data_IF_985181090836
#
_entry.id   IF_985181090836
#
_cell.length_a   1.000
_cell.length_b   1.000
_cell.length_c   1.000
_cell.angle_alpha   90.00
_cell.angle_beta   90.00
_cell.angle_gamma   90.00
#
_symmetry.space_group_name_H-M   'P 1'
#
loop_
_entity.id
_entity.type
_entity.pdbx_description
1 polymer ?
#
# COMPACT_ATOMS: atom_id res chain seq x y z
N UNK A 1 14.19 -2.29 19.09
CA UNK A 1 13.88 -0.94 18.77
C UNK A 1 12.63 -0.69 19.38
N UNK A 2 12.46 -0.34 21.03
CA UNK A 2 11.09 -0.10 21.55
C UNK A 2 10.99 1.56 21.99
N UNK A 3 11.98 2.38 22.03
CA UNK A 3 12.16 3.49 22.60
C UNK A 3 12.02 4.35 21.39
N UNK A 4 11.18 5.52 21.92
CA UNK A 4 10.77 6.12 20.90
C UNK A 4 11.88 7.44 20.61
N UNK A 5 12.54 7.87 19.83
CA UNK A 5 13.63 8.87 19.29
C UNK A 5 13.27 9.81 20.11
N UNK A 6 14.48 10.44 21.01
CA UNK A 6 14.36 11.29 22.12
C UNK A 6 15.11 12.65 21.18
N UNK A 7 14.34 13.01 20.05
CA UNK A 7 14.97 14.06 19.02
C UNK A 7 13.79 14.70 18.47
N UNK A 8 13.24 15.78 18.72
CA UNK A 8 12.35 16.78 18.29
C UNK A 8 12.39 17.10 17.06
N UNK A 9 13.61 17.27 16.37
CA UNK A 9 14.06 17.29 14.78
C UNK A 9 13.55 16.06 13.62
N UNK A 10 13.26 14.98 14.21
CA UNK A 10 13.01 13.55 13.41
C UNK A 10 11.85 13.61 13.40
N UNK A 11 11.10 13.86 14.70
CA UNK A 11 9.56 14.06 14.98
C UNK A 11 9.04 14.96 14.36
N UNK A 12 9.72 16.39 14.03
CA UNK A 12 8.65 17.41 13.38
C UNK A 12 8.55 16.79 12.28
N UNK A 13 9.81 16.54 11.82
CA UNK A 13 10.17 16.03 10.19
C UNK A 13 9.20 15.09 9.84
N UNK A 14 9.68 14.50 10.14
CA UNK A 14 8.39 13.30 9.70
C UNK A 14 6.96 13.46 9.73
N UNK A 15 6.27 14.11 10.83
CA UNK A 15 5.24 14.76 10.62
C UNK A 15 4.87 15.52 9.79
N UNK A 16 5.70 16.57 9.64
CA UNK A 16 5.44 17.49 8.13
C UNK A 16 5.78 16.40 6.37
N UNK A 17 6.79 15.63 6.93
CA UNK A 17 7.10 14.86 5.36
C UNK A 17 5.85 13.77 5.26
N UNK A 18 5.57 13.50 5.96
CA UNK A 18 4.46 12.07 6.34
C UNK A 18 3.33 12.21 5.03
N UNK A 19 2.52 13.63 4.96
CA UNK A 19 1.54 14.08 4.00
C UNK A 19 1.68 14.23 3.01
N UNK A 20 2.78 14.82 2.56
CA UNK A 20 3.80 15.52 1.07
C UNK A 20 3.91 13.55 0.41
N UNK A 21 4.86 12.73 1.10
CA UNK A 21 5.15 11.43 0.32
C UNK A 21 4.01 10.42 0.57
N UNK A 22 2.60 10.66 1.52
CA UNK A 22 1.56 9.91 1.04
C UNK A 22 0.72 10.54 0.04
N UNK A 23 0.83 11.87 -0.75
CA UNK A 23 -0.08 12.30 -1.56
C UNK A 23 0.96 12.17 -2.49
N UNK A 24 2.39 11.68 -2.61
CA UNK A 24 3.33 11.12 -3.73
C UNK A 24 2.83 9.82 -4.29
N UNK A 25 2.43 9.13 -2.88
CA UNK A 25 2.11 7.89 -2.96
C UNK A 25 0.53 7.10 -3.50
N UNK A 26 -0.16 8.15 -3.15
CA UNK A 26 -1.44 8.30 -4.42
C UNK A 26 -1.45 8.81 -5.17
N UNK A 27 -0.40 10.00 -5.80
CA UNK A 27 -0.36 10.50 -7.26
C UNK A 27 0.07 9.46 -8.15
N UNK A 28 1.09 8.55 -7.92
CA UNK A 28 1.90 7.18 -8.24
C UNK A 28 0.60 6.35 -8.29
N UNK A 29 -0.04 5.83 -7.58
CA UNK A 29 -1.42 4.96 -7.22
C UNK A 29 -1.91 5.24 -8.93
N UNK A 30 -2.91 6.30 -8.46
CA UNK A 30 -4.37 7.03 -9.33
C UNK A 30 -3.35 7.32 -10.72
N UNK A 31 -1.92 7.12 -11.08
CA UNK A 31 -1.61 8.05 -12.04
C UNK A 31 -0.64 7.13 -13.63
N UNK A 32 -0.78 5.81 -12.46
CA UNK A 32 0.28 4.59 -13.38
C UNK A 32 -0.03 4.38 -14.50
N UNK A 33 -0.98 4.46 -15.43
CA UNK A 33 -1.02 4.09 -16.74
C UNK A 33 -1.02 5.86 -17.86
N UNK A 34 -0.74 6.69 -16.84
CA UNK A 34 -0.45 7.98 -17.82
C UNK A 34 0.72 8.75 -17.52
N UNK A 35 1.90 8.15 -16.52
CA UNK A 35 2.89 8.45 -16.10
C UNK A 35 4.04 7.16 -15.84
N UNK A 36 5.39 7.53 -15.47
CA UNK A 36 6.04 6.41 -15.02
C UNK A 36 5.97 6.25 -13.46
N UNK A 37 5.20 5.03 -12.84
CA UNK A 37 4.71 4.53 -11.57
C UNK A 37 3.71 3.21 -11.94
N UNK A 38 2.66 2.98 -11.03
CA UNK A 38 1.82 2.01 -10.91
C UNK A 38 1.47 1.93 -9.68
N UNK A 39 0.55 0.59 -9.49
CA UNK A 39 0.87 -0.10 -8.08
C UNK A 39 1.60 -0.41 -7.02
N UNK A 40 2.79 -1.22 -7.97
CA UNK A 40 4.42 -1.71 -6.99
C UNK A 40 4.68 -0.26 -6.42
N UNK A 41 4.96 0.75 -7.50
CA UNK A 41 5.98 1.88 -6.83
C UNK A 41 5.10 2.54 -6.09
N UNK A 42 3.82 3.05 -6.12
CA UNK A 42 2.72 3.85 -5.34
C UNK A 42 2.61 3.35 -3.98
N UNK A 43 2.52 1.39 -4.08
CA UNK A 43 2.57 1.09 -2.96
C UNK A 43 3.78 1.10 -1.80
N UNK A 44 4.95 0.75 -2.20
CA UNK A 44 6.41 1.11 -1.78
C UNK A 44 6.74 2.34 -0.97
N UNK A 45 5.88 3.74 -1.74
CA UNK A 45 5.91 4.54 -1.04
C UNK A 45 4.94 5.15 0.14
N UNK A 46 3.98 4.18 0.03
CA UNK A 46 2.33 4.41 1.10
C UNK A 46 3.30 3.33 2.38
N UNK A 47 4.09 2.52 1.87
CA UNK A 47 4.58 1.82 3.19
C UNK A 47 5.57 2.41 3.61
N UNK A 48 6.40 3.60 2.85
CA UNK A 48 7.84 4.02 3.64
C UNK A 48 7.27 5.28 4.44
N UNK A 49 5.90 5.49 4.63
CA UNK A 49 5.39 6.26 5.49
C UNK A 49 4.96 5.83 6.51
N UNK A 50 4.51 4.69 6.62
CA UNK A 50 4.81 3.96 8.09
C UNK A 50 5.64 3.49 8.53
N UNK A 51 7.01 2.93 7.69
CA UNK A 51 8.00 3.41 8.41
C UNK A 51 8.68 3.87 9.01
N UNK A 52 8.36 5.32 8.01
CA UNK A 52 8.55 6.58 8.58
C UNK A 52 8.50 6.83 10.47
N UNK A 53 7.20 6.77 10.06
CA UNK A 53 6.24 7.00 11.36
C UNK A 53 6.62 5.96 12.76
N UNK A 54 7.37 4.77 12.13
CA UNK A 54 7.25 3.54 13.12
C UNK A 54 8.72 4.17 13.71
N UNK A 55 9.76 4.67 12.86
CA UNK A 55 11.31 5.41 13.68
C UNK A 55 10.66 6.28 14.32
N UNK A 56 9.84 7.48 13.65
CA UNK A 56 9.76 8.83 14.79
C UNK A 56 8.91 8.22 16.00
N UNK A 57 8.10 7.76 16.07
CA UNK A 57 7.49 7.35 17.33
C UNK A 57 7.39 6.15 17.61
N UNK A 58 8.03 5.01 17.29
CA UNK A 58 8.08 3.51 17.74
C UNK A 58 7.51 2.58 17.05
N UNK A 59 7.73 1.57 16.58
CA UNK A 59 7.05 0.08 15.95
C UNK A 59 5.94 -0.21 17.10
N UNK A 60 6.16 0.17 18.04
CA UNK A 60 4.47 -0.51 19.15
C UNK A 60 3.62 0.03 18.45
N UNK A 61 3.63 1.78 18.80
CA UNK A 61 2.52 2.59 18.40
C UNK A 61 2.08 2.46 16.60
N UNK A 62 3.38 1.93 16.18
CA UNK A 62 2.48 1.91 14.57
C UNK A 62 1.82 0.68 13.95
N UNK A 63 2.65 -0.55 15.18
CA UNK A 63 2.25 -2.00 14.56
C UNK A 63 0.46 -2.05 15.04
N UNK A 64 0.61 -1.27 16.56
CA UNK A 64 -0.83 -1.40 16.90
C UNK A 64 -2.35 -0.39 16.35
N UNK A 65 -1.88 0.01 14.85
CA UNK A 65 -2.74 0.20 13.44
C UNK A 65 -3.06 -1.06 13.15
N UNK A 66 -2.42 -1.85 12.90
CA UNK A 66 -2.00 -3.15 12.01
C UNK A 66 -2.73 -4.63 12.43
N UNK A 67 -3.29 -4.52 12.69
CA UNK A 67 -4.42 -5.76 12.89
C UNK A 67 -4.25 -6.68 11.75
N UNK A 68 -4.18 -7.70 12.16
CA UNK A 68 -4.20 -9.23 11.15
C UNK A 68 -5.06 -8.85 9.90
N UNK A 69 -6.94 -8.45 10.17
CA UNK A 69 -7.50 -8.53 9.29
C UNK A 69 -7.10 -7.34 8.38
N UNK A 70 -6.89 -6.38 8.74
CA UNK A 70 -6.49 -5.20 7.91
C UNK A 70 -5.54 -5.40 6.90
N UNK A 71 -4.19 -6.52 7.89
CA UNK A 71 -3.11 -6.53 6.78
C UNK A 71 -3.44 -7.55 5.96
N UNK A 72 -4.09 -8.68 6.13
CA UNK A 72 -4.75 -9.62 4.99
C UNK A 72 -5.66 -8.99 4.02
N UNK A 73 -6.51 -8.35 4.51
CA UNK A 73 -7.58 -7.58 3.53
C UNK A 73 -6.58 -6.30 2.20
N UNK A 74 -5.92 -6.17 3.22
CA UNK A 74 -4.22 -5.10 2.14
C UNK A 74 -3.90 -5.96 1.52
N UNK A 75 -3.40 -7.50 2.53
CA UNK A 75 -2.65 -8.38 1.18
C UNK A 75 -3.50 -9.20 -0.15
N UNK A 76 -4.62 -9.29 0.24
CA UNK A 76 -5.98 -9.61 -0.66
C UNK A 76 -6.35 -8.80 -1.62
N UNK A 77 -6.33 -7.58 -1.96
CA UNK A 77 -6.87 -6.62 -1.97
C UNK A 77 -6.12 -6.70 -3.84
N UNK A 78 -5.14 -6.52 -4.48
CA UNK A 78 -4.41 -7.23 -5.69
C UNK A 78 -5.29 -8.22 -6.38
N UNK A 79 -5.13 -9.37 -5.51
CA UNK A 79 -5.75 -10.37 -6.40
C UNK A 79 -7.13 -10.31 -6.13
N UNK A 80 -7.83 -9.90 -5.33
CA UNK A 80 -9.58 -9.88 -5.32
C UNK A 80 -10.03 -8.80 -6.26
N UNK A 81 -9.47 -7.78 -5.99
CA UNK A 81 -9.44 -6.31 -7.31
C UNK A 81 -9.51 -6.59 -8.79
N UNK A 82 -8.14 -8.05 -9.03
CA UNK A 82 -7.91 -8.41 -10.34
C UNK A 82 -9.05 -9.26 -11.03
N UNK A 83 -9.17 -9.92 -9.83
CA UNK A 83 -10.41 -11.26 -10.15
C UNK A 83 -11.30 -10.31 -10.64
N UNK A 84 -11.82 -9.54 -9.62
CA UNK A 84 -13.32 -8.93 -10.15
C UNK A 84 -13.43 -7.77 -11.06
N UNK A 85 -12.40 -6.83 -11.95
CA UNK A 85 -11.90 -6.49 -12.54
C UNK A 85 -12.10 -7.49 -13.85
N UNK A 86 -11.81 -8.29 -14.24
CA UNK A 86 -10.86 -8.91 -15.03
C UNK A 86 -12.46 -10.11 -15.46
N UNK A 87 -13.10 -10.18 -14.45
CA UNK A 87 -14.51 -10.43 -14.43
C UNK A 87 -15.55 -9.83 -15.48
N UNK A 88 -15.40 -8.78 -15.26
CA UNK A 88 -16.21 -7.37 -15.78
C UNK A 88 -16.47 -8.09 -17.38
N UNK A 89 -15.67 -8.05 -18.04
CA UNK A 89 -15.41 -8.61 -19.37
C UNK A 89 -16.32 -9.72 -19.41
N UNK A 90 -16.71 -10.82 -18.85
CA UNK A 90 -17.01 -12.36 -19.06
C UNK A 90 -18.61 -11.50 -18.85
N UNK A 91 -18.99 -11.30 -17.49
CA UNK A 91 -20.22 -10.83 -17.32
C UNK A 91 -21.09 -9.90 -18.24
N UNK A 92 -20.19 -9.29 -19.13
CA UNK A 92 -20.54 -7.97 -20.04
C UNK A 92 -21.09 -9.25 -21.74
N UNK A 93 -20.69 -10.30 -21.16
CA UNK A 93 -20.38 -11.60 -22.55
C UNK A 93 -19.46 -11.90 -23.47
N UNK A 94 -18.27 -11.26 -22.61
CA UNK A 94 -16.97 -11.32 -23.45
C UNK A 94 -15.85 -12.40 -23.15
N UNK A 95 -14.66 -11.81 -22.97
CA UNK A 95 -13.69 -12.88 -22.48
C UNK A 95 -13.23 -11.98 -21.23
N UNK A 96 -12.60 -12.98 -20.60
CA UNK A 96 -11.44 -13.12 -19.50
C UNK A 96 -11.05 -11.82 -19.93
N UNK A 97 -10.39 -10.33 -19.05
CA UNK A 97 -9.85 -8.97 -19.38
C UNK A 97 -10.22 -8.24 -20.93
N UNK A 98 -11.46 -9.04 -21.56
CA UNK A 98 -12.05 -8.49 -22.79
C UNK A 98 -12.73 -7.09 -21.84
N UNK A 99 -11.88 -5.48 -22.07
CA UNK A 99 -12.66 -4.83 -21.63
C UNK A 99 -13.37 -3.48 -22.84
N UNK A 100 -13.04 -3.73 -24.04
CA UNK A 100 -13.91 -2.71 -25.37
C UNK A 100 -15.53 -3.47 -25.41
N UNK A 101 -16.11 -4.40 -24.64
CA UNK A 101 -17.22 -4.82 -24.87
C UNK A 101 -18.39 -4.31 -23.08
N UNK A 102 -17.35 -3.06 -22.44
CA UNK A 102 -18.15 -2.32 -21.85
C UNK A 102 -18.51 -0.91 -22.25
N UNK A 103 -19.80 -0.42 -22.02
CA UNK A 103 -20.21 0.69 -22.74
C UNK A 103 -19.29 1.73 -21.49
N UNK A 104 -18.19 1.85 -21.57
CA UNK A 104 -17.52 2.79 -20.60
C UNK A 104 -16.08 3.55 -21.80
N UNK A 105 -15.78 4.73 -21.78
CA UNK A 105 -15.24 5.29 -22.87
C UNK A 105 -13.65 4.88 -21.61
N UNK A 106 -12.34 4.68 -22.77
CA UNK A 106 -11.39 4.07 -21.92
C UNK A 106 -11.29 3.22 -21.27
N UNK A 107 -12.50 2.09 -21.28
CA UNK A 107 -12.65 1.24 -20.38
C UNK A 107 -11.24 0.23 -19.70
N UNK A 108 -10.24 0.03 -20.51
CA UNK A 108 -9.01 -0.85 -20.64
C UNK A 108 -8.43 0.51 -19.46
N UNK A 109 -8.13 1.86 -19.51
CA UNK A 109 -7.36 2.28 -18.53
C UNK A 109 -7.81 2.22 -17.05
N UNK A 110 -9.55 2.37 -17.31
CA UNK A 110 -9.65 2.66 -15.77
C UNK A 110 -9.84 1.08 -14.94
N UNK A 111 -9.96 0.12 -15.93
CA UNK A 111 -9.72 -0.91 -15.63
C UNK A 111 -7.82 -1.47 -14.74
N UNK A 112 -6.90 -1.03 -15.60
CA UNK A 112 -5.69 -1.16 -16.00
C UNK A 112 -5.72 -0.22 -14.27
N UNK A 113 -6.22 1.27 -14.06
CA UNK A 113 -6.12 1.46 -12.90
C UNK A 113 -6.37 1.20 -11.38
N UNK A 114 -8.05 0.33 -11.43
CA UNK A 114 -8.32 -0.22 -10.49
C UNK A 114 -7.29 -1.60 -10.15
N UNK A 115 -7.08 -2.33 -11.50
CA UNK A 115 -6.50 -3.24 -10.68
C UNK A 115 -4.78 -2.65 -10.07
N UNK A 116 -4.35 -1.02 -10.14
CA UNK A 116 -3.14 -1.46 -10.12
C UNK A 116 -3.16 -0.45 -8.62
N UNK A 117 -4.44 0.13 -8.27
CA UNK A 117 -4.51 0.58 -6.62
C UNK A 117 -4.75 -0.65 -5.77
N UNK A 118 -5.36 -1.79 -6.39
CA UNK A 118 -5.18 -3.05 -5.30
C UNK A 118 -3.78 -3.61 -5.36
N UNK A 119 -3.29 -4.25 -6.62
CA UNK A 119 -2.14 -4.14 -6.24
C UNK A 119 -0.70 -2.83 -5.51
N UNK A 120 -1.55 -2.21 -5.39
CA UNK A 120 -0.43 -1.38 -4.55
C UNK A 120 -0.87 -1.41 -2.87
N UNK A 121 -2.12 -1.72 -2.68
CA UNK A 121 -2.62 -1.79 -1.08
C UNK A 121 -1.81 -3.15 -0.72
N UNK A 122 -1.84 -4.21 -1.73
CA UNK A 122 -1.17 -5.46 -1.56
C UNK A 122 0.19 -5.27 -1.33
N UNK A 123 1.20 -4.66 -2.02
CA UNK A 123 2.44 -4.21 -1.69
C UNK A 123 2.50 -3.46 -0.23
N UNK A 124 1.66 -2.37 -0.45
CA UNK A 124 1.99 -1.49 0.63
C UNK A 124 1.83 -2.36 2.16
N UNK A 125 0.81 -3.44 2.31
CA UNK A 125 0.80 -4.08 3.21
C UNK A 125 1.67 -5.55 3.67
N UNK A 126 2.23 -5.81 2.52
CA UNK A 126 3.35 -6.51 2.61
C UNK A 126 4.54 -5.74 2.97
N UNK A 127 4.80 -4.89 2.25
CA UNK A 127 6.49 -4.60 3.42
C UNK A 127 5.94 -3.91 4.68
N UNK A 128 5.15 -3.17 4.98
CA UNK A 128 4.68 -3.06 6.40
C UNK A 128 4.18 -4.23 7.61
N UNK A 129 3.90 -5.50 6.85
CA UNK A 129 4.16 -6.39 7.25
C UNK A 129 5.31 -7.21 7.62
N UNK A 130 6.33 -6.96 6.44
CA UNK A 130 8.10 -7.75 6.66
C UNK A 130 8.57 -6.59 7.57
N UNK A 131 8.25 -5.58 7.63
CA UNK A 131 8.87 -4.58 8.31
C UNK A 131 8.76 -4.69 9.85
N UNK A 132 7.61 -5.20 10.24
CA UNK A 132 7.24 -5.25 11.47
C UNK A 132 7.59 -6.61 12.54
N UNK A 133 7.40 -7.60 11.07
CA UNK A 133 8.30 -9.08 11.40
C UNK A 133 9.84 -9.19 11.56
N UNK A 134 10.53 -7.99 10.67
CA UNK A 134 11.52 -7.88 10.91
C UNK A 134 12.65 -6.99 12.22
N UNK A 135 11.15 -6.11 12.75
CA UNK A 135 11.20 -5.64 14.12
C UNK A 135 11.44 -6.21 15.30
N UNK A 136 10.57 -7.07 14.91
CA UNK A 136 10.40 -8.17 16.54
C UNK A 136 11.16 -9.43 16.41
N UNK A 137 12.09 -9.86 15.36
CA UNK A 137 12.81 -10.46 16.05
C UNK A 137 13.85 -9.95 16.25
N UNK A 138 14.51 -8.56 16.71
CA UNK A 138 15.40 -8.57 17.06
C UNK A 138 16.02 -8.81 18.69
N UNK A 139 16.42 -9.83 19.04
CA UNK A 139 17.43 -10.42 20.00
C UNK A 139 18.01 -9.37 21.63
N UNK A 140 17.89 -8.31 20.77
CA UNK A 140 18.03 -7.59 21.75
C UNK A 140 16.75 -6.89 22.41
N UNK A 141 15.29 -7.57 22.11
CA UNK A 141 14.36 -7.38 22.97
C UNK A 141 14.38 -8.04 24.11
N UNK A 142 14.43 -7.83 25.69
CA UNK A 142 14.40 -9.00 26.55
C UNK A 142 13.00 -9.09 27.18
N UNK A 143 12.20 -10.21 27.62
CA UNK A 143 11.09 -10.10 27.46
C UNK A 143 10.88 -9.78 29.33
N UNK A 144 9.92 -8.13 29.46
CA UNK A 144 9.63 -7.97 30.53
C UNK A 144 8.03 -8.82 30.97
#
# INVERSE_FOLDING_TARGET
>A
MTRVPDTPVVTATVRVLSPFVLTLALFTLFHGTSSVGGGFQGGVIAASVVVMLAFAFGVRAVAGWLTTRRLFALAAAGPVVFGAVALAGVIAGGSFLQFDVLPIAKASVYATEAIELGIGATVAGVVVVLFVALAADDPGSEPR
#
